data_IF_114628102574
#
_entry.id   IF_114628102574
#
_cell.length_a   1.000
_cell.length_b   1.000
_cell.length_c   1.000
_cell.angle_alpha   90.00
_cell.angle_beta   90.00
_cell.angle_gamma   90.00
#
_symmetry.space_group_name_H-M   'P 1'
#
loop_
_entity.id
_entity.type
_entity.pdbx_description
1 polymer ?
#
# COMPACT_ATOMS: atom_id res chain seq x y z
N UNK A 1 -17.91 -12.70 -10.11
CA UNK A 1 -17.89 -11.44 -10.10
C UNK A 1 -16.55 -11.02 -9.09
N UNK A 2 -16.44 -9.50 -9.60
CA UNK A 2 -15.36 -8.99 -8.40
C UNK A 2 -16.12 -7.88 -8.47
N UNK A 3 -16.56 -7.61 -6.96
CA UNK A 3 -17.33 -6.42 -6.55
C UNK A 3 -16.36 -5.37 -5.47
N UNK A 4 -16.43 -4.00 -5.58
CA UNK A 4 -15.99 -2.77 -4.93
C UNK A 4 -17.07 -1.83 -4.88
N UNK A 5 -17.55 -1.84 -3.70
CA UNK A 5 -18.35 -0.73 -3.56
C UNK A 5 -17.12 0.99 -2.87
N UNK A 6 -16.42 0.82 -4.23
CA UNK A 6 -15.33 2.11 -4.10
C UNK A 6 -15.62 2.24 -5.57
N UNK A 7 -14.35 3.14 -5.81
CA UNK A 7 -13.51 3.71 -6.83
C UNK A 7 -13.12 2.16 -7.29
N UNK A 8 -12.79 2.01 -8.77
CA UNK A 8 -12.08 0.66 -9.81
C UNK A 8 -10.75 1.20 -9.34
N UNK A 9 -10.91 2.17 -10.10
CA UNK A 9 -9.65 3.21 -10.14
C UNK A 9 -8.25 3.10 -9.17
N UNK A 10 -8.97 3.22 -8.13
CA UNK A 10 -8.46 3.61 -6.69
C UNK A 10 -8.55 2.33 -5.83
N UNK A 11 -8.48 1.23 -6.44
CA UNK A 11 -8.71 -0.64 -5.82
C UNK A 11 -7.41 -1.45 -6.43
N UNK A 12 -6.01 -0.82 -6.52
CA UNK A 12 -5.34 -1.90 -7.41
C UNK A 12 -5.21 -3.01 -7.03
N UNK A 13 -6.23 -3.92 -5.63
CA UNK A 13 -5.89 -5.11 -5.17
C UNK A 13 -6.65 -6.05 -5.71
N UNK A 14 -8.05 -5.18 -5.68
CA UNK A 14 -8.90 -6.16 -6.74
C UNK A 14 -8.94 -5.90 -8.46
N UNK A 15 -8.35 -4.67 -8.83
CA UNK A 15 -7.61 -4.96 -10.02
C UNK A 15 -6.45 -5.96 -10.31
N UNK A 16 -5.86 -6.34 -9.16
CA UNK A 16 -4.82 -7.47 -9.78
C UNK A 16 -5.61 -8.75 -9.42
N UNK A 17 -6.28 -8.92 -8.45
CA UNK A 17 -7.34 -9.96 -8.19
C UNK A 17 -8.10 -10.42 -9.88
N UNK A 18 -8.87 -9.60 -10.33
CA UNK A 18 -9.69 -9.81 -12.00
C UNK A 18 -8.32 -10.15 -12.79
N UNK A 19 -7.31 -9.60 -13.28
CA UNK A 19 -6.20 -10.00 -13.68
C UNK A 19 -5.93 -10.96 -13.94
N UNK A 20 -5.71 -11.41 -12.57
CA UNK A 20 -5.16 -12.82 -12.19
C UNK A 20 -5.96 -13.76 -12.74
N UNK A 21 -7.41 -13.67 -12.03
CA UNK A 21 -8.35 -14.52 -12.35
C UNK A 21 -8.46 -14.59 -13.91
N UNK A 22 -8.70 -13.76 -14.81
CA UNK A 22 -8.11 -13.73 -16.69
C UNK A 22 -6.97 -14.12 -17.29
N UNK A 23 -6.24 -14.23 -16.08
CA UNK A 23 -5.00 -15.16 -16.65
C UNK A 23 -4.80 -16.62 -16.48
N UNK A 24 -5.83 -16.81 -15.41
CA UNK A 24 -6.04 -18.48 -14.86
C UNK A 24 -6.94 -18.40 -15.74
N UNK A 25 -7.74 -18.07 -16.96
CA UNK A 25 -8.96 -18.87 -17.74
C UNK A 25 -10.17 -18.15 -17.12
N UNK A 26 -10.44 -17.34 -16.21
CA UNK A 26 -11.72 -17.09 -15.82
C UNK A 26 -12.38 -15.81 -16.45
N UNK A 27 -13.32 -15.73 -16.85
CA UNK A 27 -14.32 -14.70 -17.42
C UNK A 27 -14.29 -14.00 -16.06
N UNK A 28 -14.57 -12.52 -15.89
CA UNK A 28 -14.48 -11.79 -14.88
C UNK A 28 -15.33 -10.82 -15.04
N UNK A 29 -16.45 -10.38 -14.05
CA UNK A 29 -16.94 -9.35 -14.38
C UNK A 29 -16.44 -8.34 -12.94
N UNK A 30 -16.15 -6.88 -13.43
CA UNK A 30 -15.84 -6.02 -12.02
C UNK A 30 -16.55 -5.06 -12.31
N UNK A 31 -17.26 -5.15 -10.95
CA UNK A 31 -18.39 -3.98 -10.13
C UNK A 31 -17.67 -3.01 -9.80
N UNK A 32 -17.90 -1.64 -9.58
CA UNK A 32 -17.61 -0.43 -8.64
C UNK A 32 -18.04 0.68 -9.50
N UNK A 33 -17.81 1.87 -8.51
CA UNK A 33 -17.50 3.28 -9.28
C UNK A 33 -16.35 3.50 -10.63
N UNK A 34 -16.60 4.08 -11.15
CA UNK A 34 -15.31 4.26 -12.29
C UNK A 34 -15.18 6.09 -12.46
N UNK A 35 -14.80 6.71 -10.89
CA UNK A 35 -14.80 7.76 -11.24
C UNK A 35 -12.80 8.11 -11.05
N UNK A 36 -12.23 7.33 -11.27
CA UNK A 36 -10.85 7.15 -11.72
C UNK A 36 -10.53 5.97 -13.03
N UNK A 37 -9.59 6.57 -13.34
CA UNK A 37 -9.38 5.19 -14.93
C UNK A 37 -9.12 3.82 -14.32
N UNK A 38 -9.63 2.81 -14.45
CA UNK A 38 -8.38 1.61 -13.83
C UNK A 38 -7.09 1.20 -14.94
N UNK A 39 -6.46 0.34 -14.60
CA UNK A 39 -5.12 0.13 -15.43
C UNK A 39 -5.74 -0.41 -16.76
N UNK A 40 -4.60 0.37 -18.04
CA UNK A 40 -4.83 -0.54 -19.02
C UNK A 40 -4.89 -1.85 -19.38
N UNK A 41 -4.68 -2.28 -18.94
CA UNK A 41 -4.53 -3.86 -18.57
C UNK A 41 -5.74 -4.85 -18.71
N UNK A 42 -6.53 -4.07 -17.88
CA UNK A 42 -7.88 -4.19 -17.60
C UNK A 42 -8.88 -4.65 -18.76
N UNK A 43 -8.47 -3.07 -19.10
CA UNK A 43 -9.05 -2.51 -20.33
C UNK A 43 -9.37 -2.90 -21.64
N UNK A 44 -7.87 -3.62 -21.96
CA UNK A 44 -7.35 -4.59 -22.77
C UNK A 44 -7.88 -5.71 -22.93
N UNK A 45 -8.39 -6.61 -21.90
CA UNK A 45 -8.50 -7.54 -21.94
C UNK A 45 -9.73 -8.42 -22.26
N UNK A 46 -9.69 -9.36 -22.91
CA UNK A 46 -11.38 -9.62 -23.46
C UNK A 46 -12.08 -10.48 -22.41
N UNK A 47 -11.53 -11.11 -21.37
CA UNK A 47 -12.02 -11.71 -20.26
C UNK A 47 -12.33 -11.17 -19.34
N UNK A 48 -12.53 -9.33 -19.26
CA UNK A 48 -12.81 -8.69 -17.84
C UNK A 48 -13.61 -7.96 -18.61
N UNK A 49 -15.14 -7.89 -17.94
CA UNK A 49 -16.10 -6.70 -18.36
C UNK A 49 -16.12 -5.76 -17.41
N UNK A 50 -16.13 -4.62 -17.19
CA UNK A 50 -15.80 -3.70 -16.05
C UNK A 50 -17.32 -3.12 -16.43
N UNK A 51 -18.10 -2.98 -15.05
CA UNK A 51 -19.40 -2.02 -14.58
C UNK A 51 -19.44 -1.75 -13.80
N UNK A 52 -20.21 -0.08 -14.57
CA UNK A 52 -19.76 0.71 -13.34
C UNK A 52 -21.00 0.90 -12.79
N UNK A 53 -20.81 1.27 -11.62
CA UNK A 53 -21.99 1.62 -10.02
C UNK A 53 -22.12 3.20 -10.18
N UNK A 54 -23.47 3.37 -10.28
CA UNK A 54 -23.77 5.04 -10.32
C UNK A 54 -23.30 5.17 -8.57
N UNK A 55 -22.94 6.51 -8.52
CA UNK A 55 -23.41 6.98 -7.53
C UNK A 55 -24.48 8.01 -7.37
N UNK A 56 -24.89 8.24 -5.75
CA UNK A 56 -26.57 9.13 -5.31
C UNK A 56 -25.55 10.38 -5.74
N UNK A 57 -26.21 11.39 -6.17
CA UNK A 57 -25.48 12.86 -6.07
C UNK A 57 -25.72 13.27 -4.46
N UNK A 58 -24.93 14.57 -4.17
CA UNK A 58 -25.12 14.38 -2.60
C UNK A 58 -26.61 14.56 -1.89
N UNK A 59 -27.16 14.53 -0.74
CA UNK A 59 -28.52 15.12 -0.82
C UNK A 59 -27.94 16.02 -0.02
N UNK A 60 -28.86 17.59 -0.04
CA UNK A 60 -28.35 18.38 0.29
C UNK A 60 -29.27 18.82 1.75
N UNK A 61 -30.71 18.07 1.45
CA UNK A 61 -32.01 18.73 2.28
C UNK A 61 -32.04 17.06 2.99
N UNK A 62 -32.05 17.42 4.41
CA UNK A 62 -32.54 16.52 5.92
C UNK A 62 -31.89 16.36 6.49
N UNK A 63 -31.99 15.39 7.87
CA UNK A 63 -30.74 15.61 8.66
C UNK A 63 -29.56 14.55 8.53
N UNK A 64 -28.56 14.06 8.48
CA UNK A 64 -27.37 13.99 7.87
C UNK A 64 -27.57 12.66 7.87
N UNK A 65 -28.01 11.61 9.04
CA UNK A 65 -28.54 10.52 9.04
C UNK A 65 -29.55 9.82 8.10
N UNK A 66 -30.90 10.54 8.26
CA UNK A 66 -31.30 10.41 7.02
C UNK A 66 -30.99 10.12 5.65
N UNK A 67 -29.97 11.26 5.14
CA UNK A 67 -29.25 11.35 4.27
C UNK A 67 -28.60 9.95 3.65
N UNK A 68 -27.75 9.67 4.87
CA UNK A 68 -27.04 8.20 4.71
C UNK A 68 -27.64 7.10 4.66
N UNK A 69 -28.84 7.19 5.17
CA UNK A 69 -29.54 5.77 5.11
C UNK A 69 -30.37 5.73 3.70
N UNK A 70 -30.87 6.81 3.15
CA UNK A 70 -30.84 6.85 1.48
C UNK A 70 -30.55 6.39 0.98
N UNK A 71 -28.98 6.74 1.02
CA UNK A 71 -27.63 6.66 0.36
C UNK A 71 -27.30 4.75 0.69
N UNK A 72 -27.23 4.66 1.54
CA UNK A 72 -27.40 2.88 1.98
C UNK A 72 -27.95 2.39 1.27
N UNK A 73 -29.45 2.65 1.37
CA UNK A 73 -30.85 1.87 0.53
C UNK A 73 -30.42 1.68 -1.00
N UNK A 74 -29.80 2.99 -1.95
CA UNK A 74 -29.85 3.09 -2.82
C UNK A 74 -29.00 2.48 -3.27
N UNK A 75 -27.78 2.23 -2.36
CA UNK A 75 -26.91 1.58 -2.72
C UNK A 75 -27.05 -0.14 -3.16
N UNK A 76 -27.77 -0.56 -1.84
CA UNK A 76 -28.41 -1.78 -1.69
C UNK A 76 -29.23 -1.95 -3.06
N UNK A 77 -30.09 -1.39 -3.64
CA UNK A 77 -30.93 -1.67 -4.69
C UNK A 77 -30.21 -1.86 -5.86
N UNK A 78 -29.56 -0.66 -6.26
CA UNK A 78 -28.61 -1.06 -7.10
C UNK A 78 -27.61 -1.62 -7.70
N UNK A 79 -26.96 -2.09 -6.36
CA UNK A 79 -25.98 -3.12 -6.45
C UNK A 79 -26.76 -4.75 -6.48
N UNK A 80 -27.83 -4.88 -6.05
CA UNK A 80 -28.39 -5.50 -6.01
C UNK A 80 -28.80 -6.10 -7.56
N UNK A 81 -29.53 -5.02 -8.13
CA UNK A 81 -30.05 -5.06 -9.74
C UNK A 81 -29.27 -5.29 -10.60
N UNK A 82 -27.64 -4.45 -10.41
CA UNK A 82 -26.71 -5.35 -10.92
C UNK A 82 -26.35 -6.60 -10.70
N UNK A 83 -26.21 -7.12 -9.66
CA UNK A 83 -25.82 -8.16 -9.85
C UNK A 83 -26.92 -9.33 -9.94
N UNK A 84 -28.44 -9.07 -10.01
CA UNK A 84 -28.76 -9.74 -10.94
C UNK A 84 -29.79 -9.60 -12.12
N UNK A 85 -29.21 -8.57 -12.77
CA UNK A 85 -29.45 -8.22 -14.11
C UNK A 85 -28.23 -9.21 -15.39
N UNK A 86 -27.48 -10.02 -14.49
CA UNK A 86 -26.65 -10.65 -14.98
C UNK A 86 -26.13 -12.27 -15.03
N UNK A 87 -25.71 -13.16 -15.75
CA UNK A 87 -25.31 -14.54 -15.68
C UNK A 87 -25.20 -14.52 -14.65
N UNK A 88 -25.69 -15.70 -13.81
CA UNK A 88 -25.26 -16.00 -12.29
C UNK A 88 -23.73 -16.44 -12.61
N UNK A 89 -22.30 -16.02 -11.55
CA UNK A 89 -21.43 -15.83 -11.44
C UNK A 89 -21.23 -17.48 -10.34
N UNK A 90 -20.51 -18.23 -10.31
CA UNK A 90 -19.76 -19.32 -10.00
C UNK A 90 -19.17 -18.65 -8.85
N UNK A 91 -18.40 -17.57 -8.69
CA UNK A 91 -18.61 -16.97 -7.24
C UNK A 91 -18.67 -15.66 -7.60
N UNK A 92 -18.57 -14.75 -5.98
CA UNK A 92 -18.77 -13.23 -6.18
C UNK A 92 -17.71 -12.98 -5.20
N UNK A 93 -16.80 -12.09 -5.29
CA UNK A 93 -15.35 -11.63 -4.86
C UNK A 93 -15.73 -10.20 -4.71
N UNK A 94 -15.75 -10.10 -3.02
CA UNK A 94 -16.23 -9.00 -2.42
C UNK A 94 -14.90 -8.37 -1.74
N UNK A 95 -14.89 -7.22 -1.93
CA UNK A 95 -13.77 -6.09 -1.06
C UNK A 95 -14.56 -5.68 -0.12
N UNK A 96 -13.77 -5.70 1.22
CA UNK A 96 -14.43 -5.26 2.26
C UNK A 96 -12.87 -4.83 3.05
N UNK A 97 -12.87 -3.80 3.85
CA UNK A 97 -14.27 -2.12 3.18
C UNK A 97 -14.24 -1.92 2.18
N UNK A 98 -15.56 -1.30 2.25
CA UNK A 98 -16.58 -0.94 2.98
C UNK A 98 -17.50 -2.22 2.76
N UNK A 99 -17.98 -2.69 3.82
CA UNK A 99 -19.05 -3.32 3.85
C UNK A 99 -20.47 -3.25 3.76
N UNK A 100 -20.23 -2.11 4.35
CA UNK A 100 -22.04 -1.74 4.58
C UNK A 100 -22.58 -1.33 3.16
N UNK A 101 -23.32 -1.04 2.27
CA UNK A 101 -24.13 -2.55 2.57
C UNK A 101 -23.93 -3.76 1.69
N UNK A 102 -22.74 -3.97 1.05
CA UNK A 102 -22.38 -4.62 0.01
C UNK A 102 -22.29 -6.36 0.43
N UNK A 103 -21.99 -6.39 1.90
CA UNK A 103 -21.70 -7.99 2.39
C UNK A 103 -22.89 -8.62 2.58
N UNK A 104 -24.39 -7.69 3.23
CA UNK A 104 -25.50 -8.60 2.85
C UNK A 104 -25.94 -8.48 1.54
N UNK A 105 -25.83 -7.53 0.66
CA UNK A 105 -26.23 -7.64 -0.70
C UNK A 105 -25.94 -8.56 -1.63
N UNK A 106 -24.20 -8.66 -1.41
CA UNK A 106 -23.97 -9.40 -2.31
C UNK A 106 -24.05 -11.59 -1.75
N UNK A 107 -24.18 -11.59 0.04
CA UNK A 107 -24.56 -12.91 0.57
C UNK A 107 -26.28 -12.88 -0.23
N UNK A 108 -26.78 -12.51 0.16
CA UNK A 108 -28.06 -12.30 -0.66
C UNK A 108 -28.67 -12.28 -2.50
N UNK A 109 -27.67 -12.16 -2.44
CA UNK A 109 -27.62 -11.73 -4.81
C UNK A 109 -26.91 -13.67 -4.83
N UNK A 110 -25.62 -13.88 -3.91
CA UNK A 110 -25.15 -15.36 -3.91
C UNK A 110 -26.17 -16.44 -3.24
N UNK A 111 -26.49 -16.21 -2.66
CA UNK A 111 -28.15 -16.98 -2.16
C UNK A 111 -29.27 -17.56 -3.69
N UNK A 112 -29.54 -16.21 -4.30
CA UNK A 112 -30.35 -16.18 -4.97
C UNK A 112 -29.74 -17.39 -6.68
N UNK A 113 -28.78 -16.51 -6.51
CA UNK A 113 -28.08 -17.53 -8.04
C UNK A 113 -27.70 -18.57 -7.64
N UNK A 114 -27.19 -19.12 -6.66
CA UNK A 114 -26.28 -20.29 -6.18
C UNK A 114 -24.74 -20.00 -6.11
N UNK A 115 -24.47 -19.26 -6.49
CA UNK A 115 -22.86 -18.84 -6.22
C UNK A 115 -22.30 -18.78 -4.86
N UNK A 116 -20.94 -18.57 -5.13
CA UNK A 116 -20.49 -18.78 -3.63
C UNK A 116 -19.82 -17.14 -3.08
N UNK A 117 -20.14 -17.00 -2.26
CA UNK A 117 -19.74 -15.81 -1.55
C UNK A 117 -18.09 -15.81 -1.15
N UNK A 118 -17.17 -14.98 -1.23
CA UNK A 118 -15.88 -15.08 -0.75
C UNK A 118 -15.68 -13.12 -0.74
N UNK A 119 -15.30 -12.92 0.90
CA UNK A 119 -14.59 -11.72 1.37
C UNK A 119 -13.33 -11.70 1.24
N UNK A 120 -12.88 -10.77 0.80
CA UNK A 120 -11.91 -10.38 0.58
C UNK A 120 -11.39 -8.93 2.06
N UNK A 121 -11.03 -9.51 3.20
CA UNK A 121 -11.25 -8.78 4.18
C UNK A 121 -9.87 -8.06 4.64
N UNK A 122 -8.97 -7.00 4.80
CA UNK A 122 -7.89 -6.75 4.52
C UNK A 122 -8.25 -5.35 5.82
N UNK A 123 -9.50 -4.91 6.04
CA UNK A 123 -9.76 -3.92 7.28
C UNK A 123 -10.46 -4.14 7.55
N UNK A 124 -10.81 -3.71 8.67
CA UNK A 124 -12.45 -3.50 9.65
C UNK A 124 -13.07 -1.79 8.99
N UNK A 125 -13.93 -2.15 8.50
CA UNK A 125 -14.76 -1.13 7.95
C UNK A 125 -15.44 -0.14 9.04
N UNK A 126 -15.89 -0.38 10.44
CA UNK A 126 -16.28 -0.03 11.78
C UNK A 126 -15.04 0.72 12.13
N UNK A 127 -13.63 0.04 11.83
CA UNK A 127 -12.46 0.70 12.50
C UNK A 127 -11.97 1.67 11.80
N UNK A 128 -12.18 2.02 10.24
CA UNK A 128 -11.76 3.22 9.77
C UNK A 128 -12.98 4.18 10.09
N UNK A 129 -14.16 3.76 10.00
CA UNK A 129 -15.30 4.46 10.52
C UNK A 129 -15.09 5.68 12.25
N UNK A 130 -14.62 4.61 12.92
CA UNK A 130 -13.94 4.83 14.56
C UNK A 130 -13.03 5.77 14.68
N UNK A 131 -11.98 6.41 13.33
CA UNK A 131 -11.32 7.54 13.17
C UNK A 131 -11.85 8.43 13.27
N UNK A 132 -12.83 8.48 12.51
CA UNK A 132 -13.48 9.65 12.48
C UNK A 132 -14.65 10.50 13.54
N UNK A 133 -15.56 8.97 13.55
CA UNK A 133 -16.31 9.47 14.81
C UNK A 133 -16.18 8.95 15.85
N UNK A 134 -14.69 8.82 16.67
CA UNK A 134 -14.25 7.96 17.60
C UNK A 134 -15.28 6.01 17.97
N UNK A 135 -14.32 5.40 18.87
CA UNK A 135 -14.85 3.99 18.83
C UNK A 135 -15.79 4.03 19.86
N UNK A 136 -16.38 4.56 20.38
CA UNK A 136 -17.74 4.66 21.04
C UNK A 136 -19.05 5.31 20.22
N UNK A 137 -19.02 5.28 19.00
CA UNK A 137 -20.07 5.93 18.59
C UNK A 137 -20.55 5.16 18.31
N UNK A 138 -22.18 5.22 18.07
CA UNK A 138 -23.52 4.31 18.06
C UNK A 138 -23.32 3.50 16.40
N UNK A 139 -23.32 4.53 15.41
CA UNK A 139 -22.96 4.21 14.30
C UNK A 139 -21.53 3.26 14.13
N UNK A 140 -20.81 3.14 14.73
CA UNK A 140 -19.49 2.98 14.84
C UNK A 140 -19.47 0.91 15.09
N UNK A 141 -20.48 1.15 16.50
CA UNK A 141 -20.90 -0.10 17.07
C UNK A 141 -21.85 -0.58 16.21
N UNK A 142 -23.08 -0.06 15.81
CA UNK A 142 -23.72 -0.55 14.33
C UNK A 142 -23.08 -1.22 13.82
N UNK A 143 -21.80 -0.35 12.80
CA UNK A 143 -21.65 -0.94 12.17
C UNK A 143 -20.20 -2.10 12.27
N UNK A 144 -19.77 -2.38 13.36
CA UNK A 144 -19.37 -3.22 13.95
C UNK A 144 -20.08 -5.06 14.14
N UNK A 145 -20.97 -4.64 14.94
CA UNK A 145 -22.36 -5.55 15.18
C UNK A 145 -22.61 -6.30 13.25
N UNK A 146 -22.87 -5.21 12.43
CA UNK A 146 -23.21 -5.69 11.33
C UNK A 146 -22.43 -6.51 10.26
N UNK A 147 -20.87 -6.29 10.54
CA UNK A 147 -20.16 -6.68 10.18
C UNK A 147 -19.76 -8.09 10.69
N UNK A 148 -19.63 -8.15 11.91
CA UNK A 148 -19.62 -9.21 12.79
C UNK A 148 -20.30 -10.38 11.71
N UNK A 149 -21.81 -10.08 12.21
CA UNK A 149 -23.24 -10.91 11.83
C UNK A 149 -22.84 -11.59 10.50
N UNK A 150 -22.95 -10.52 9.36
CA UNK A 150 -22.68 -10.88 8.13
C UNK A 150 -21.77 -11.28 7.23
N UNK A 151 -20.34 -11.23 8.22
CA UNK A 151 -18.94 -12.35 7.85
C UNK A 151 -19.36 -13.41 8.04
N UNK A 152 -20.31 -13.85 9.61
CA UNK A 152 -20.22 -15.04 9.90
C UNK A 152 -21.19 -16.23 8.69
N UNK A 153 -21.79 -15.31 7.99
CA UNK A 153 -22.77 -15.80 6.58
C UNK A 153 -21.58 -15.84 5.63
N UNK A 154 -20.65 -15.86 5.64
CA UNK A 154 -20.00 -15.80 4.15
C UNK A 154 -18.76 -16.88 4.45
N UNK A 155 -17.98 -17.37 3.02
CA UNK A 155 -16.46 -18.34 3.02
C UNK A 155 -15.54 -17.12 2.94
N UNK A 156 -14.84 -16.87 3.74
CA UNK A 156 -13.78 -16.05 3.90
C UNK A 156 -11.93 -16.16 3.99
N UNK A 157 -11.55 -15.46 3.03
CA UNK A 157 -9.79 -15.09 2.97
C UNK A 157 -9.22 -14.25 4.00
N UNK A 158 -8.23 -14.60 4.66
CA UNK A 158 -8.03 -13.33 5.73
C UNK A 158 -6.56 -13.06 5.63
N UNK A 159 -6.01 -12.21 6.12
CA UNK A 159 -4.82 -11.51 6.83
C UNK A 159 -4.58 -11.26 8.38
N UNK A 160 -6.40 -11.28 8.54
CA UNK A 160 -6.92 -11.24 10.41
C UNK A 160 -7.27 -12.43 10.94
N UNK A 161 -6.82 -13.29 10.31
CA UNK A 161 -7.21 -15.03 10.34
C UNK A 161 -7.79 -15.25 11.89
N UNK A 162 -6.79 -14.92 13.05
CA UNK A 162 -6.58 -14.77 14.25
C UNK A 162 -7.59 -14.36 14.94
N UNK A 163 -8.25 -12.83 14.90
CA UNK A 163 -8.71 -12.30 15.63
C UNK A 163 -10.47 -12.59 15.01
N UNK A 164 -10.59 -13.11 13.53
CA UNK A 164 -11.92 -13.53 13.07
C UNK A 164 -12.23 -14.51 13.79
N UNK A 165 -10.99 -15.86 13.95
CA UNK A 165 -11.44 -17.27 14.33
C UNK A 165 -11.75 -16.80 15.88
N UNK A 166 -11.19 -15.89 17.00
CA UNK A 166 -11.29 -16.22 18.23
C UNK A 166 -12.56 -14.62 18.63
N UNK A 167 -12.18 -13.91 18.47
CA UNK A 167 -13.47 -12.84 18.61
C UNK A 167 -14.77 -13.26 17.98
N UNK A 168 -14.98 -13.26 16.20
CA UNK A 168 -16.17 -13.39 15.54
C UNK A 168 -16.78 -14.70 15.25
N UNK A 169 -15.84 -16.09 15.49
CA UNK A 169 -15.94 -17.32 15.22
C UNK A 169 -15.68 -17.94 13.62
N UNK A 170 -15.10 -16.45 13.05
CA UNK A 170 -15.18 -16.92 11.24
C UNK A 170 -14.09 -17.69 11.22
N UNK A 171 -14.08 -18.36 10.50
CA UNK A 171 -12.80 -19.52 9.89
C UNK A 171 -12.59 -18.97 8.74
N UNK A 172 -11.16 -18.06 8.44
CA UNK A 172 -10.55 -17.45 7.38
C UNK A 172 -9.06 -18.34 6.80
N UNK A 173 -9.05 -17.95 5.85
CA UNK A 173 -7.79 -18.39 5.38
C UNK A 173 -6.78 -17.22 5.00
N UNK A 174 -5.87 -17.38 5.23
CA UNK A 174 -4.60 -15.92 4.93
C UNK A 174 -4.41 -16.65 3.70
N UNK A 175 -4.62 -15.31 2.90
CA UNK A 175 -4.05 -14.91 1.62
C UNK A 175 -2.86 -14.04 1.74
N UNK A 176 -1.86 -14.44 1.41
CA UNK A 176 -0.67 -13.08 1.48
C UNK A 176 -0.50 -12.50 0.27
N UNK A 177 -0.68 -11.17 0.19
CA UNK A 177 -0.62 -10.30 -1.02
C UNK A 177 0.76 -10.95 -2.04
N UNK A 178 1.08 -10.50 -2.64
CA UNK A 178 2.10 -10.96 -3.82
C UNK A 178 2.03 -10.07 -4.59
N UNK A 179 3.10 -8.69 -4.72
CA UNK A 179 3.77 -7.71 -5.45
C UNK A 179 3.60 -8.27 -6.88
N UNK A 180 2.63 -7.63 -7.71
CA UNK A 180 2.90 -8.08 -9.27
C UNK A 180 3.90 -8.38 -9.85
N UNK A 181 4.32 -8.48 -10.99
CA UNK A 181 5.81 -8.96 -11.22
C UNK A 181 6.81 -8.20 -12.33
N UNK A 182 6.25 -6.74 -11.81
CA UNK A 182 6.81 -5.64 -12.47
C UNK A 182 7.43 -5.03 -11.15
N UNK A 183 7.09 -4.95 -9.81
CA UNK A 183 7.95 -4.95 -8.95
C UNK A 183 8.84 -5.94 -8.39
N UNK A 184 10.03 -5.74 -9.16
CA UNK A 184 11.18 -6.25 -8.64
C UNK A 184 12.67 -5.46 -8.74
N UNK A 185 14.05 -6.14 -8.75
CA UNK A 185 15.10 -5.25 -8.65
C UNK A 185 15.02 -4.61 -10.43
N UNK A 186 15.27 -3.44 -10.01
CA UNK A 186 15.45 -2.27 -11.58
C UNK A 186 17.13 -2.74 -11.69
N UNK A 187 17.03 -3.31 -12.81
CA UNK A 187 18.64 -3.29 -13.86
C UNK A 187 18.71 -1.52 -13.70
N UNK A 188 20.75 -2.03 -13.41
CA UNK A 188 21.28 -0.54 -13.50
C UNK A 188 21.07 0.24 -14.72
N UNK A 189 20.97 -0.28 -16.23
CA UNK A 189 20.43 0.52 -17.06
C UNK A 189 19.37 1.47 -16.89
N UNK A 190 18.50 0.29 -16.31
CA UNK A 190 16.86 1.12 -16.47
C UNK A 190 16.51 2.64 -14.54
N UNK A 191 17.57 1.76 -13.99
CA UNK A 191 17.73 2.69 -13.13
C UNK A 191 18.65 4.18 -13.44
N UNK A 192 19.72 4.04 -13.98
CA UNK A 192 20.16 5.41 -14.39
C UNK A 192 19.07 6.02 -15.14
N UNK A 193 18.35 5.44 -16.46
CA UNK A 193 17.63 6.33 -17.23
C UNK A 193 16.63 6.93 -16.40
N UNK A 194 16.08 6.02 -15.30
CA UNK A 194 15.13 6.66 -14.07
C UNK A 194 15.62 8.16 -13.42
N UNK A 195 16.99 7.69 -12.82
CA UNK A 195 17.96 8.70 -12.30
C UNK A 195 18.30 9.96 -13.26
N UNK A 196 18.46 9.54 -14.38
CA UNK A 196 18.51 10.76 -15.02
C UNK A 196 17.25 11.81 -15.34
N UNK A 197 16.14 10.88 -15.76
CA UNK A 197 14.76 11.33 -16.22
C UNK A 197 14.59 12.32 -14.92
N UNK A 198 14.43 11.73 -13.18
CA UNK A 198 14.58 12.49 -12.63
C UNK A 198 15.38 14.06 -11.75
N UNK A 199 16.12 13.31 -12.26
CA UNK A 199 17.43 14.73 -11.90
C UNK A 199 16.93 16.21 -12.86
N UNK A 200 16.29 16.00 -13.76
CA UNK A 200 15.70 17.22 -14.89
C UNK A 200 14.83 17.85 -13.45
N UNK A 201 14.05 17.09 -12.90
CA UNK A 201 13.00 17.72 -11.83
C UNK A 201 13.50 18.01 -10.41
N UNK A 202 14.02 17.36 -9.57
CA UNK A 202 14.43 17.03 -8.49
C UNK A 202 15.99 17.08 -8.60
N UNK A 203 16.26 18.34 -7.82
CA UNK A 203 17.88 18.01 -7.65
C UNK A 203 18.72 16.81 -6.86
N UNK A 204 17.78 16.19 -5.93
CA UNK A 204 18.55 15.41 -5.66
C UNK A 204 19.09 14.14 -6.14
N UNK A 205 18.33 14.06 -7.37
CA UNK A 205 19.06 12.93 -8.60
C UNK A 205 20.42 13.63 -9.39
N UNK A 206 20.47 15.02 -9.14
CA UNK A 206 21.82 15.57 -10.05
C UNK A 206 23.10 14.99 -9.23
N UNK A 207 23.51 14.92 -10.18
CA UNK A 207 25.42 14.49 -9.71
C UNK A 207 26.08 15.56 -8.87
N UNK A 208 26.51 15.35 -7.84
CA UNK A 208 26.65 16.04 -6.57
C UNK A 208 28.28 17.06 -7.03
N UNK A 209 28.92 15.87 -8.21
CA UNK A 209 30.13 16.66 -8.84
C UNK A 209 30.06 16.49 -10.38
N UNK A 210 30.69 17.85 -11.29
CA UNK A 210 30.76 17.48 -12.68
C UNK A 210 31.79 16.66 -12.70
N UNK A 211 31.34 15.96 -14.10
CA UNK A 211 32.30 14.94 -14.26
C UNK A 211 33.59 15.51 -15.02
N UNK A 212 34.27 14.61 -14.45
CA UNK A 212 36.07 15.35 -14.77
C UNK A 212 35.95 14.64 -16.28
N UNK A 213 35.46 14.16 -16.94
CA UNK A 213 35.44 13.67 -18.23
C UNK A 213 33.97 14.01 -19.00
N UNK A 214 33.93 14.57 -20.01
CA UNK A 214 33.14 15.10 -20.74
C UNK A 214 32.41 13.99 -21.51
N UNK A 215 32.88 13.11 -21.51
CA UNK A 215 31.62 12.10 -21.58
C UNK A 215 30.93 11.04 -21.14
N UNK A 216 30.75 10.88 -19.46
CA UNK A 216 30.62 10.50 -18.83
C UNK A 216 28.87 11.11 -18.60
N UNK A 217 28.05 10.90 -18.51
CA UNK A 217 26.68 10.64 -18.00
C UNK A 217 26.11 10.39 -16.52
N UNK A 218 26.23 11.34 -15.33
CA UNK A 218 26.20 10.83 -14.33
C UNK A 218 24.77 11.28 -13.60
N UNK A 219 24.32 10.80 -12.63
CA UNK A 219 23.54 11.02 -11.84
C UNK A 219 23.72 11.32 -10.08
N UNK A 220 23.02 11.32 -9.60
CA UNK A 220 23.65 11.29 -7.95
C UNK A 220 23.92 9.79 -7.44
N UNK A 221 23.38 8.77 -8.43
CA UNK A 221 23.72 7.23 -7.95
C UNK A 221 24.60 6.45 -8.75
N UNK A 222 24.29 6.72 -10.14
CA UNK A 222 25.04 5.93 -11.44
C UNK A 222 25.37 6.88 -12.28
N UNK A 223 26.80 6.38 -12.92
CA UNK A 223 27.18 6.80 -14.25
C UNK A 223 27.18 6.40 -15.65
N UNK A 224 27.51 6.75 -16.99
CA UNK A 224 27.13 5.60 -17.65
C UNK A 224 28.56 6.58 -18.52
N UNK A 225 29.52 5.91 -19.21
CA UNK A 225 29.98 5.87 -19.97
C UNK A 225 29.68 6.17 -21.59
N UNK A 226 30.01 7.11 -22.14
CA UNK A 226 29.35 7.10 -23.51
C UNK A 226 29.95 6.39 -24.14
N UNK A 227 31.08 6.09 -23.90
CA UNK A 227 31.88 4.78 -25.28
C UNK A 227 31.39 3.53 -24.97
N UNK A 228 31.61 3.04 -23.93
CA UNK A 228 31.08 1.53 -23.75
C UNK A 228 29.67 0.91 -23.66
N UNK A 229 28.94 2.16 -23.07
CA UNK A 229 27.67 2.47 -22.53
C UNK A 229 27.32 1.34 -21.36
N UNK A 230 28.44 1.52 -20.74
CA UNK A 230 28.21 1.04 -19.77
C UNK A 230 27.79 1.55 -18.38
N UNK A 231 26.78 0.81 -17.87
CA UNK A 231 26.75 1.81 -16.26
C UNK A 231 27.31 1.18 -15.34
N UNK A 232 27.61 2.30 -14.79
CA UNK A 232 28.04 1.43 -13.02
C UNK A 232 27.62 2.17 -11.55
N UNK A 233 27.65 1.63 -10.52
CA UNK A 233 27.36 2.91 -9.49
C UNK A 233 28.08 3.30 -8.94
N UNK A 234 28.24 5.02 -8.76
CA UNK A 234 28.86 5.49 -8.31
C UNK A 234 29.80 5.06 -7.22
N UNK A 235 31.01 5.41 -7.12
CA UNK A 235 31.42 5.25 -6.16
C UNK A 235 31.19 6.20 -4.86
N UNK A 236 31.12 6.02 -3.68
CA UNK A 236 30.24 6.90 -2.38
C UNK A 236 29.14 7.15 -2.48
N UNK A 237 28.29 7.27 -3.47
CA UNK A 237 26.79 7.23 -3.93
C UNK A 237 26.32 7.11 -2.19
N UNK A 238 25.20 8.61 -2.73
CA UNK A 238 24.53 8.52 -1.63
C UNK A 238 23.30 6.80 -1.06
N UNK A 239 22.96 6.62 0.00
CA UNK A 239 21.72 5.19 0.02
C UNK A 239 20.52 5.94 -0.13
N UNK A 240 19.90 5.10 -1.15
CA UNK A 240 18.37 5.40 -1.67
C UNK A 240 17.25 4.67 -0.99
N UNK A 241 16.81 5.29 0.28
CA UNK A 241 15.50 5.43 1.29
C UNK A 241 14.30 6.03 0.63
N UNK A 242 13.43 4.65 -0.33
CA UNK A 242 12.25 5.33 -0.34
C UNK A 242 11.07 4.81 0.55
N UNK A 243 10.12 5.53 1.21
CA UNK A 243 9.08 5.39 1.80
C UNK A 243 7.70 6.33 0.29
N UNK A 244 6.13 5.14 0.34
CA UNK A 244 5.27 5.57 -0.28
C UNK A 244 3.90 5.73 0.69
N UNK A 245 3.06 6.63 0.71
CA UNK A 245 2.38 7.56 1.32
C UNK A 245 1.17 7.75 1.12
N UNK A 246 0.27 7.84 1.77
CA UNK A 246 -0.94 8.48 1.47
C UNK A 246 -1.28 10.18 2.33
N UNK A 247 -0.40 9.82 3.29
CA UNK A 247 -0.07 11.18 4.09
C UNK A 247 -1.16 11.32 4.75
N UNK A 248 -1.89 10.35 5.38
CA UNK A 248 -3.38 10.49 6.12
C UNK A 248 -2.50 10.16 7.50
N UNK A 249 -3.19 10.12 8.85
CA UNK A 249 -2.83 10.33 10.00
C UNK A 249 -2.43 8.78 10.70
N UNK A 250 -2.95 8.12 10.04
CA UNK A 250 -2.75 6.49 10.40
C UNK A 250 -1.20 6.40 9.46
N UNK A 251 -0.30 7.18 9.07
CA UNK A 251 0.89 7.26 8.77
C UNK A 251 2.07 7.89 9.70
N UNK A 252 2.30 7.67 10.64
CA UNK A 252 2.94 8.80 11.81
C UNK A 252 4.39 9.23 11.05
N UNK A 253 4.71 9.95 10.40
CA UNK A 253 5.84 10.53 9.52
C UNK A 253 7.02 11.24 10.77
N UNK A 254 6.53 11.52 11.81
CA UNK A 254 7.38 12.18 13.32
C UNK A 254 8.35 11.17 13.55
N UNK A 255 8.13 9.57 13.40
CA UNK A 255 9.16 8.31 13.48
C UNK A 255 9.78 8.67 12.53
N UNK A 256 9.64 8.45 11.36
CA UNK A 256 10.38 8.56 9.84
C UNK A 256 11.70 9.89 10.28
N UNK A 257 11.20 10.93 10.56
CA UNK A 257 11.77 12.57 11.14
C UNK A 257 13.16 12.41 11.50
N UNK A 258 12.37 11.75 13.25
CA UNK A 258 13.10 11.65 14.09
C UNK A 258 14.35 10.22 14.13
N UNK A 259 14.13 9.18 13.30
CA UNK A 259 14.82 8.02 12.68
C UNK A 259 16.34 8.89 11.75
N UNK A 260 15.56 9.55 11.27
CA UNK A 260 16.53 10.63 9.96
C UNK A 260 17.24 11.49 10.93
N UNK A 261 16.83 12.25 11.87
CA UNK A 261 17.24 13.35 12.85
C UNK A 261 18.74 12.21 13.81
N UNK A 262 18.59 11.48 13.63
CA UNK A 262 19.40 9.87 14.79
C UNK A 262 20.56 9.70 13.89
N UNK A 263 20.09 9.41 12.61
CA UNK A 263 21.39 8.83 11.41
C UNK A 263 21.63 10.22 11.32
N UNK A 264 21.30 11.72 11.11
CA UNK A 264 22.46 12.73 10.88
C UNK A 264 23.99 12.79 12.16
N UNK A 265 23.27 12.51 13.57
CA UNK A 265 23.67 12.93 14.65
C UNK A 265 25.05 11.47 14.63
N UNK A 266 24.87 10.04 14.05
CA UNK A 266 25.47 9.23 13.94
C UNK A 266 26.93 9.90 12.87
N UNK A 267 26.56 10.48 12.04
CA UNK A 267 27.17 10.52 11.03
C UNK A 267 28.23 11.90 11.63
N UNK A 268 27.42 12.58 12.27
CA UNK A 268 28.41 13.92 12.78
C UNK A 268 29.15 13.34 14.16
N UNK A 269 28.75 12.42 14.90
CA UNK A 269 29.94 11.71 15.91
C UNK A 269 30.73 10.62 15.18
N UNK A 270 31.19 10.80 14.02
CA UNK A 270 32.04 9.83 13.02
C UNK A 270 31.99 9.09 12.67
N UNK A 271 30.59 8.48 12.92
CA UNK A 271 30.26 7.25 12.41
C UNK A 271 30.27 6.83 10.46
N UNK A 272 31.04 6.04 10.60
CA UNK A 272 30.93 5.92 8.26
C UNK A 272 29.77 4.94 8.34
N UNK A 273 29.43 6.10 7.73
CA UNK A 273 27.79 6.12 7.44
C UNK A 273 28.14 6.84 6.02
N UNK A 274 26.65 6.19 4.88
CA UNK A 274 26.90 7.02 3.46
C UNK A 274 25.97 7.53 3.56
N UNK A 275 26.20 9.14 3.03
CA UNK A 275 24.87 10.15 2.99
C UNK A 275 23.98 9.77 2.67
N UNK A 276 22.50 10.31 2.76
CA UNK A 276 20.68 9.47 2.34
C UNK A 276 20.57 10.73 1.61
N UNK A 277 19.61 10.11 0.52
CA UNK A 277 18.50 11.01 -0.05
C UNK A 277 17.18 9.53 0.49
N UNK A 278 16.48 10.53 0.85
CA UNK A 278 15.32 9.97 1.11
C UNK A 278 13.69 10.71 0.73
N UNK A 279 13.38 9.48 -0.08
CA UNK A 279 12.42 10.13 -1.71
C UNK A 279 11.02 9.70 -0.50
N UNK A 280 10.03 10.39 -0.75
CA UNK A 280 8.98 9.83 0.12
C UNK A 280 7.80 10.76 -1.02
N UNK A 281 7.22 9.25 -1.75
CA UNK A 281 6.04 9.43 -2.78
C UNK A 281 4.82 9.45 -2.27
N UNK A 282 3.75 10.24 -2.31
CA UNK A 282 2.22 10.30 -2.89
C UNK A 282 1.57 11.41 -2.35
N UNK A 283 0.10 11.29 -2.35
CA UNK A 283 -0.59 12.31 -2.55
C UNK A 283 -1.61 12.58 -1.22
N UNK A 284 -1.48 13.38 -0.40
CA UNK A 284 -2.79 13.42 0.88
C UNK A 284 -2.90 14.83 1.57
N UNK A 285 -3.39 14.75 2.47
CA UNK A 285 -4.21 15.78 3.22
C UNK A 285 -2.92 16.64 4.31
N UNK A 286 -2.30 15.50 4.59
CA UNK A 286 -0.67 16.11 5.53
C UNK A 286 0.16 16.16 4.95
N UNK A 287 0.65 16.26 3.83
CA UNK A 287 1.74 16.62 3.09
C UNK A 287 2.34 18.11 3.01
N UNK A 288 1.24 18.52 2.99
CA UNK A 288 2.07 20.31 3.34
C UNK A 288 2.78 20.88 4.71
N UNK A 289 2.01 19.98 5.74
CA UNK A 289 2.65 19.85 7.03
C UNK A 289 3.67 19.09 6.98
N UNK A 290 3.50 18.17 6.56
CA UNK A 290 5.07 17.13 6.66
C UNK A 290 6.50 18.04 5.91
N UNK A 291 5.88 18.30 4.92
CA UNK A 291 7.35 18.90 3.98
C UNK A 291 7.38 20.22 4.75
N UNK A 292 6.78 20.94 5.09
CA UNK A 292 7.11 22.15 6.03
C UNK A 292 7.92 21.34 7.30
N UNK A 293 7.80 21.09 8.05
CA UNK A 293 8.84 19.70 8.79
C UNK A 293 9.95 19.53 8.47
N UNK A 294 10.14 19.08 7.27
CA UNK A 294 11.10 18.90 6.70
C UNK A 294 12.13 19.85 6.61
N UNK A 295 11.88 20.67 5.93
CA UNK A 295 12.20 21.84 5.56
C UNK A 295 12.86 22.89 6.91
N UNK A 296 12.34 22.57 7.68
CA UNK A 296 13.22 23.00 9.18
C UNK A 296 14.08 22.21 9.74
N UNK A 297 13.97 21.21 9.10
CA UNK A 297 15.31 20.12 9.62
C UNK A 297 16.34 20.88 8.41
N UNK A 298 17.95 21.25 9.16
CA UNK A 298 18.79 21.28 8.51
C UNK A 298 20.02 20.05 8.53
N UNK A 299 19.51 19.48 7.60
CA UNK A 299 20.05 18.26 7.61
C UNK A 299 21.25 18.32 6.61
N UNK A 300 22.86 17.49 6.80
CA UNK A 300 23.45 17.92 6.27
C UNK A 300 24.05 17.01 5.39
N UNK A 301 23.88 15.40 5.72
CA UNK A 301 24.37 14.43 4.86
C UNK A 301 22.97 13.82 4.29
N UNK A 302 21.88 13.98 4.83
CA UNK A 302 20.29 14.07 4.25
C UNK A 302 20.07 14.87 3.30
N UNK A 303 19.29 14.36 2.08
CA UNK A 303 18.14 14.88 1.05
C UNK A 303 17.13 14.49 1.18
N UNK A 304 16.28 15.11 1.77
CA UNK A 304 14.72 14.59 1.95
C UNK A 304 13.77 15.24 0.23
N UNK A 305 13.21 14.70 -0.30
CA UNK A 305 12.37 14.78 -1.55
C UNK A 305 11.05 13.99 -0.99
N UNK A 306 9.84 14.59 -1.73
CA UNK A 306 8.55 14.49 -1.98
C UNK A 306 7.82 14.68 -3.06
N UNK A 307 8.76 13.38 -4.62
CA UNK A 307 7.97 13.71 -5.91
C UNK A 307 6.74 13.52 -5.71
N UNK A 308 5.89 13.56 -7.08
CA UNK A 308 5.04 13.32 -7.57
C UNK A 308 5.70 12.54 -8.60
N UNK A 309 5.33 10.84 -8.89
CA UNK A 309 5.85 9.80 -9.51
C UNK A 309 4.73 9.37 -10.84
N UNK A 310 4.70 9.11 -11.66
CA UNK A 310 4.32 8.46 -12.55
C UNK A 310 4.06 6.73 -12.23
N UNK A 311 3.16 6.47 -12.87
CA UNK A 311 2.62 4.95 -12.23
C UNK A 311 3.81 3.85 -13.05
N UNK A 312 4.73 4.48 -13.62
CA UNK A 312 5.55 3.57 -14.58
C UNK A 312 7.08 3.68 -13.73
N UNK A 313 7.05 4.71 -13.42
CA UNK A 313 8.04 5.15 -13.09
C UNK A 313 8.40 4.46 -11.35
N UNK A 314 7.03 4.78 -10.86
CA UNK A 314 7.44 4.01 -9.43
C UNK A 314 7.69 2.79 -8.77
N UNK A 315 7.18 2.26 -9.86
CA UNK A 315 8.11 0.38 -9.33
C UNK A 315 9.37 0.30 -9.74
N UNK A 316 9.72 1.46 -10.79
CA UNK A 316 11.65 1.53 -10.87
C UNK A 316 12.25 2.14 -10.14
N UNK A 317 11.85 3.16 -8.90
CA UNK A 317 12.36 3.81 -8.21
C UNK A 317 12.22 2.98 -6.95
N UNK A 318 11.09 2.02 -6.77
CA UNK A 318 11.20 1.16 -5.43
C UNK A 318 12.46 0.07 -6.26
N UNK A 319 12.27 -0.65 -6.82
CA UNK A 319 13.25 -1.43 -7.38
C UNK A 319 15.08 -1.18 -7.19
N UNK A 320 14.87 0.52 -7.21
CA UNK A 320 16.39 0.62 -7.14
C UNK A 320 16.41 1.02 -5.90
N UNK A 321 15.33 1.30 -4.95
CA UNK A 321 16.27 1.86 -3.86
C UNK A 321 16.82 0.30 -2.58
N UNK A 322 17.62 1.46 -2.20
CA UNK A 322 18.91 0.62 -0.71
C UNK A 322 17.97 0.02 -0.02
N UNK A 323 16.74 0.69 0.81
CA UNK A 323 16.00 0.55 2.14
C UNK A 323 14.38 1.39 1.46
N UNK A 324 13.10 0.39 1.41
CA UNK A 324 12.14 0.60 1.44
C UNK A 324 11.64 0.37 3.19
N UNK A 325 10.76 2.00 3.54
CA UNK A 325 10.17 2.14 4.55
C UNK A 325 8.66 2.02 4.37
N UNK A 326 7.92 1.48 5.52
CA UNK A 326 6.25 1.66 5.46
C UNK A 326 6.04 2.08 6.64
N UNK A 327 5.37 3.19 6.66
CA UNK A 327 4.63 3.74 8.24
C UNK A 327 3.04 3.69 8.42
N UNK A 328 2.51 2.65 7.68
CA UNK A 328 1.62 2.27 7.45
C UNK A 328 1.37 1.60 9.24
N UNK A 329 -0.30 2.17 9.63
CA UNK A 329 -0.64 1.21 10.97
C UNK A 329 -1.94 0.95 10.42
N UNK A 330 -2.36 -0.13 11.00
CA UNK A 330 -3.62 -1.18 10.83
C UNK A 330 -4.48 -0.27 11.57
N UNK A 331 -5.48 0.50 11.19
CA UNK A 331 -6.92 0.89 11.89
C UNK A 331 -7.31 -0.02 12.82
N UNK A 332 -7.30 -1.72 12.50
CA UNK A 332 -7.89 -2.53 13.43
C UNK A 332 -6.95 -2.81 14.50
N UNK A 333 -5.78 -2.32 15.35
CA UNK A 333 -5.21 -1.98 15.62
C UNK A 333 -4.25 -3.66 16.16
N UNK A 334 -4.71 -4.54 15.52
CA UNK A 334 -4.00 -5.91 15.18
C UNK A 334 -2.27 -6.08 15.30
N UNK A 335 -2.06 -4.79 14.72
CA UNK A 335 -0.62 -4.74 14.69
C UNK A 335 -0.07 -3.60 16.53
N UNK A 336 -0.22 -4.52 17.15
CA UNK A 336 0.74 -4.37 18.85
C UNK A 336 1.69 -3.51 18.68
N UNK A 337 2.14 -2.96 17.59
CA UNK A 337 3.34 -2.00 17.78
C UNK A 337 3.74 -1.32 16.62
N UNK A 338 3.89 0.17 17.01
CA UNK A 338 3.92 0.90 15.79
C UNK A 338 5.61 0.20 14.74
N UNK A 339 5.24 -0.59 13.70
CA UNK A 339 6.21 -1.16 13.28
C UNK A 339 6.75 -0.78 11.89
N UNK A 340 7.94 0.02 11.66
CA UNK A 340 8.24 0.05 10.42
C UNK A 340 8.55 -1.00 10.23
N UNK A 341 8.10 -1.12 8.51
CA UNK A 341 8.34 -2.69 7.61
C UNK A 341 9.17 -1.99 6.80
N UNK A 342 10.07 -2.78 7.09
CA UNK A 342 11.37 -3.10 5.85
C UNK A 342 11.00 -3.74 4.91
N UNK A 343 10.66 -3.03 3.02
CA UNK A 343 10.23 -3.96 2.10
C UNK A 343 11.36 -5.06 1.89
N UNK A 344 11.76 -6.18 2.05
CA UNK A 344 12.32 -6.74 1.31
C UNK A 344 13.40 -6.82 0.04
N UNK A 345 11.90 -6.22 -1.04
CA UNK A 345 12.90 -6.03 -2.27
C UNK A 345 13.92 -4.91 -2.34
N UNK A 346 13.91 -4.34 -1.43
CA UNK A 346 14.36 -3.19 -1.45
C UNK A 346 16.52 -3.18 -0.27
N UNK A 347 16.42 -4.47 -0.09
CA UNK A 347 17.44 -4.37 0.98
C UNK A 347 18.75 -5.22 0.05
N UNK A 348 18.93 -4.18 -0.34
CA UNK A 348 20.55 -4.32 -1.00
C UNK A 348 21.81 -3.83 -0.16
N UNK A 349 21.60 -3.15 0.40
CA UNK A 349 23.00 -2.75 1.33
C UNK A 349 22.70 -2.82 3.24
N UNK A 350 23.20 -3.53 3.39
CA UNK A 350 23.18 -4.12 5.15
C UNK A 350 23.26 -2.44 5.58
N UNK A 351 22.47 -1.72 6.33
CA UNK A 351 22.35 -0.43 7.21
C UNK A 351 22.18 -0.59 8.01
N UNK A 352 23.86 -1.28 8.75
CA UNK A 352 23.61 -1.70 10.15
C UNK A 352 22.94 -1.06 11.23
N UNK A 353 23.33 0.72 11.25
CA UNK A 353 22.71 1.05 12.13
C UNK A 353 20.80 1.61 11.64
N UNK A 354 20.32 1.65 10.77
CA UNK A 354 18.91 1.61 10.66
C UNK A 354 18.21 0.39 11.05
N UNK A 355 18.74 -0.46 10.98
CA UNK A 355 18.48 -1.75 11.33
C UNK A 355 18.41 -2.19 12.92
N UNK A 356 19.48 -1.75 13.64
CA UNK A 356 19.88 -2.05 15.13
C UNK A 356 19.43 -0.63 15.81
N UNK A 357 18.96 0.60 15.28
CA UNK A 357 18.33 1.53 16.13
C UNK A 357 16.91 1.31 16.48
N UNK A 358 16.32 0.20 15.49
CA UNK A 358 15.04 -0.84 15.72
C UNK A 358 14.85 -1.67 16.30
N UNK A 359 15.71 -2.56 16.70
CA UNK A 359 16.38 -3.55 17.59
C UNK A 359 16.22 -3.52 19.36
N UNK A 360 16.62 -2.26 20.23
CA UNK A 360 16.88 -2.21 21.38
C UNK A 360 15.65 -1.92 22.31
N UNK A 361 15.01 -2.76 22.37
CA UNK A 361 13.60 -3.19 23.02
C UNK A 361 12.96 -4.32 23.55
N UNK A 362 13.26 -5.29 23.53
CA UNK A 362 12.17 -6.24 23.59
C UNK A 362 13.02 -7.83 23.61
N UNK A 363 13.80 -8.11 24.48
CA UNK A 363 14.31 -9.63 24.62
C UNK A 363 13.68 -10.25 25.92
N UNK A 364 12.18 -11.32 25.67
CA UNK A 364 12.22 -11.92 26.49
C UNK A 364 12.90 -13.37 25.83
N UNK A 365 13.49 -14.33 26.96
CA UNK A 365 14.43 -15.18 26.70
C UNK A 365 13.92 -16.48 26.07
N UNK A 366 13.30 -17.17 25.59
CA UNK A 366 12.92 -18.70 25.13
C UNK A 366 12.43 -18.93 23.97
N UNK A 367 13.28 -19.66 23.00
CA UNK A 367 12.70 -21.33 22.23
C UNK A 367 13.28 -21.40 21.54
N UNK A 368 14.73 -22.09 22.16
CA UNK A 368 15.28 -22.70 20.95
C UNK A 368 14.61 -23.81 19.86
N UNK A 369 14.36 -23.82 18.78
CA UNK A 369 14.11 -24.70 17.22
C UNK A 369 14.67 -24.52 16.25
N UNK A 370 15.25 -25.57 15.98
CA UNK A 370 15.67 -26.04 14.80
C UNK A 370 15.51 -25.68 13.33
N UNK A 371 16.58 -25.11 13.17
CA UNK A 371 16.63 -24.89 11.22
C UNK A 371 16.38 -26.29 10.31
N UNK A 372 15.36 -25.65 9.54
CA UNK A 372 14.91 -26.05 8.22
C UNK A 372 15.13 -25.12 6.74
N UNK A 373 15.89 -25.99 6.44
CA UNK A 373 16.70 -24.80 4.89
C UNK A 373 15.20 -24.55 3.97
N UNK A 374 14.75 -23.34 3.94
CA UNK A 374 14.01 -22.91 2.80
C UNK A 374 14.10 -21.32 2.54
N UNK A 375 14.12 -21.16 1.47
CA UNK A 375 14.56 -19.56 1.32
C UNK A 375 13.12 -18.81 1.20
N UNK A 376 13.20 -18.59 2.63
CA UNK A 376 12.00 -17.34 3.32
C UNK A 376 12.60 -15.88 3.33
N UNK A 377 12.48 -15.12 2.39
CA UNK A 377 12.65 -14.08 2.45
C UNK A 377 12.34 -13.39 3.88
N UNK A 378 13.24 -12.96 4.84
CA UNK A 378 12.49 -12.54 6.13
C UNK A 378 11.87 -10.85 6.28
N UNK A 379 10.61 -11.30 6.63
CA UNK A 379 10.41 -9.42 6.76
C UNK A 379 10.76 -9.18 8.63
N UNK A 380 11.95 -7.74 8.23
CA UNK A 380 12.36 -7.87 9.37
C UNK A 380 11.47 -6.16 10.06
N UNK A 381 10.49 -6.42 11.09
CA UNK A 381 9.74 -5.51 11.61
C UNK A 381 11.00 -5.29 12.56
N UNK A 382 10.68 -3.60 13.09
CA UNK A 382 11.43 -2.82 13.20
C UNK A 382 10.27 -2.38 14.51
N UNK A 383 10.61 -2.25 15.44
CA UNK A 383 9.66 -1.91 17.05
C UNK A 383 10.66 -0.40 17.55
N UNK A 384 9.91 0.40 17.16
CA UNK A 384 10.22 1.97 17.90
C UNK A 384 9.11 2.12 19.21
N UNK A 385 10.20 2.12 20.39
CA UNK A 385 9.08 2.39 21.74
C UNK A 385 9.32 4.03 21.65
#
# INVERSE_FOLDING_TARGET
>A
MVVVLGDLGRSPRMQYHALSLAKNGFSVTLLGFCNSRPREELLQSDRIQIVSLTELPRLTVGPHILQYGVKVVFQAVHLLWKLMCRDPAAYIFLQNPPGLPAIAVCWFAACLCGSKLVIDWHNYGYSIMGLVHGPGHRLVLLAKWYEKLCGRLSHLTNAMREDLAENWGIKAVTVYDKPASFFKETPLDLQHQLFMKLSRIYSVFRARSEPSDLDMERSAFTERDAQSAVVTHLHGRPALLVSSTSWTEDEDFSVLLAALEKFEQLINDGESLPSLVCVITGKGPLKEYYSHLICQKRFQHIQVCTPWLEAQDYPLLLGSADLGVCLHRSSSGLDRGGHVRVLPACVRRELPVLTRTCETRGERPGLRGRAGAGSSAAVASLQVS
#
